data_IF_050772682034
#
_entry.id   IF_050772682034
#
_cell.length_a   1.000
_cell.length_b   1.000
_cell.length_c   1.000
_cell.angle_alpha   90.00
_cell.angle_beta   90.00
_cell.angle_gamma   90.00
#
_symmetry.space_group_name_H-M   'P 1'
#
loop_
_entity.id
_entity.type
_entity.pdbx_description
1 polymer ?
#
# COMPACT_ATOMS: atom_id res chain seq x y z
N UNK A 1 32.25 14.56 21.12
CA UNK A 1 32.22 13.52 20.27
C UNK A 1 30.87 12.70 19.95
N UNK A 2 30.31 12.32 21.41
CA UNK A 2 29.03 11.83 20.91
C UNK A 2 28.12 12.74 20.33
N UNK A 3 28.03 13.57 20.12
CA UNK A 3 27.09 14.79 19.25
C UNK A 3 27.28 14.38 18.28
N UNK A 4 28.82 14.80 17.76
CA UNK A 4 28.81 14.87 16.11
C UNK A 4 28.19 13.44 15.65
N UNK A 5 29.00 12.13 16.28
CA UNK A 5 28.13 11.18 15.94
C UNK A 5 26.86 10.67 15.40
N UNK A 6 25.96 11.15 16.59
CA UNK A 6 24.58 11.46 16.45
C UNK A 6 23.79 12.22 15.44
N UNK A 7 24.85 13.52 14.58
CA UNK A 7 24.77 14.36 13.95
C UNK A 7 24.82 14.06 12.67
N UNK A 8 25.86 13.03 12.36
CA UNK A 8 26.21 12.01 10.77
C UNK A 8 25.35 11.16 10.84
N UNK A 9 25.13 10.39 11.44
CA UNK A 9 23.89 9.46 11.56
C UNK A 9 22.12 9.87 10.98
N UNK A 10 22.31 11.18 11.57
CA UNK A 10 20.86 11.39 11.04
C UNK A 10 21.36 11.99 9.46
N UNK A 11 22.56 12.20 9.56
CA UNK A 11 22.58 13.03 8.25
C UNK A 11 22.74 12.36 7.00
N UNK A 12 23.26 10.58 7.49
CA UNK A 12 23.22 9.09 6.66
C UNK A 12 21.57 8.99 6.49
N UNK A 13 20.80 8.81 7.31
CA UNK A 13 19.35 8.59 7.30
C UNK A 13 18.45 9.32 6.42
N UNK A 14 19.11 10.86 5.91
CA UNK A 14 18.16 11.74 5.65
C UNK A 14 17.98 11.30 4.22
N UNK A 15 18.28 10.40 3.28
CA UNK A 15 17.97 10.03 2.18
C UNK A 15 17.13 8.41 2.13
N UNK A 16 17.00 7.85 3.09
CA UNK A 16 15.38 7.31 2.91
C UNK A 16 14.41 8.13 3.10
N UNK A 17 14.11 8.57 1.85
CA UNK A 17 13.02 9.22 1.02
C UNK A 17 11.99 8.35 1.91
N UNK A 18 11.00 9.09 2.73
CA UNK A 18 9.62 8.15 3.53
C UNK A 18 8.89 8.36 2.10
N UNK A 19 8.33 6.96 1.97
CA UNK A 19 7.61 6.76 1.06
C UNK A 19 5.91 6.97 1.80
N UNK A 20 5.40 8.31 1.16
CA UNK A 20 3.88 8.90 1.58
C UNK A 20 2.95 7.94 0.58
N UNK A 21 1.80 7.61 0.71
CA UNK A 21 0.94 6.67 0.20
C UNK A 21 0.20 7.86 -0.90
N UNK A 22 -0.18 7.36 -1.75
CA UNK A 22 -1.10 8.21 -2.39
C UNK A 22 -2.99 7.45 -1.95
N UNK A 23 -3.51 8.41 -1.36
CA UNK A 23 -5.04 8.26 -1.50
C UNK A 23 -6.04 8.94 -2.32
N UNK A 24 -7.21 8.17 -2.44
CA UNK A 24 -8.14 8.25 -3.38
C UNK A 24 -9.24 9.23 -2.71
N UNK A 25 -10.09 9.23 -3.02
CA UNK A 25 -11.49 9.84 -2.45
C UNK A 25 -12.22 9.04 -1.18
N UNK A 26 -12.26 9.23 -0.20
CA UNK A 26 -13.50 8.63 0.37
C UNK A 26 -12.40 8.05 1.80
N UNK A 27 -10.90 8.66 1.40
CA UNK A 27 -9.94 7.98 2.27
C UNK A 27 -9.30 6.78 2.54
N UNK A 28 -9.78 5.85 1.22
CA UNK A 28 -8.99 4.63 0.72
C UNK A 28 -7.65 5.17 0.00
N UNK A 29 -6.59 4.10 -0.14
CA UNK A 29 -5.83 4.13 -0.90
C UNK A 29 -5.93 4.18 -2.59
N UNK A 30 -5.32 4.71 -3.21
CA UNK A 30 -5.21 4.98 -4.83
C UNK A 30 -5.19 3.09 -4.98
N UNK A 31 -5.64 2.40 -5.99
CA UNK A 31 -4.88 1.78 -6.44
C UNK A 31 -3.55 1.06 -7.03
N UNK A 32 -2.75 1.80 -7.97
CA UNK A 32 -1.30 2.09 -7.98
C UNK A 32 -0.93 3.41 -7.30
N UNK A 33 0.31 2.81 -6.90
CA UNK A 33 1.58 3.21 -5.58
C UNK A 33 2.39 3.46 -5.98
N UNK A 34 3.00 5.06 -6.20
CA UNK A 34 4.64 5.20 -7.26
C UNK A 34 5.50 5.52 -6.22
N UNK A 35 6.78 5.33 -5.99
CA UNK A 35 7.87 6.18 -5.31
C UNK A 35 8.67 6.86 -6.12
N UNK A 36 8.63 8.23 -5.99
CA UNK A 36 9.11 8.81 -7.09
C UNK A 36 10.67 8.87 -7.04
N UNK A 37 11.48 8.55 -5.74
CA UNK A 37 12.70 8.38 -5.82
C UNK A 37 13.51 7.73 -6.72
N UNK A 38 13.14 6.09 -6.92
CA UNK A 38 12.88 4.89 -7.10
C UNK A 38 13.10 4.66 -8.27
N UNK A 39 11.74 5.06 -9.46
CA UNK A 39 10.63 5.16 -9.99
C UNK A 39 9.77 3.97 -9.74
N UNK A 40 9.94 2.89 -9.02
CA UNK A 40 8.81 1.84 -8.77
C UNK A 40 7.15 2.37 -8.38
N UNK A 41 6.39 1.42 -9.60
CA UNK A 41 5.08 1.95 -8.77
C UNK A 41 5.06 0.34 -9.04
N UNK A 42 4.06 -0.11 -8.03
CA UNK A 42 3.15 -0.99 -7.83
C UNK A 42 1.30 -0.91 -7.81
N UNK A 43 0.78 -2.15 -7.63
CA UNK A 43 -0.63 -2.17 -7.24
C UNK A 43 -0.79 -2.35 -5.60
N UNK A 44 -1.53 -1.97 -4.99
CA UNK A 44 -1.85 -2.14 -3.63
C UNK A 44 -3.47 -2.82 -3.09
N UNK A 45 -3.42 -2.98 -2.43
CA UNK A 45 -5.60 -3.43 -1.80
C UNK A 45 -5.67 -2.20 -1.42
N UNK A 46 -6.87 -1.37 -2.09
CA UNK A 46 -7.18 -0.15 -2.05
C UNK A 46 -7.89 0.06 -0.25
N UNK A 47 -8.11 -0.67 0.11
CA UNK A 47 -8.92 -0.55 1.72
C UNK A 47 -7.67 -0.72 3.16
N UNK A 48 -6.52 -1.28 2.34
CA UNK A 48 -5.47 -1.49 3.60
C UNK A 48 -3.79 -1.10 3.12
N UNK A 49 -3.89 -0.41 1.91
CA UNK A 49 -2.54 0.11 0.94
C UNK A 49 -1.62 -0.79 0.87
N UNK A 50 -1.75 -2.61 1.45
CA UNK A 50 -0.53 -3.58 1.38
C UNK A 50 -0.39 -3.77 -0.40
N UNK A 51 0.81 -3.88 -0.82
CA UNK A 51 1.23 -4.31 -1.98
C UNK A 51 1.43 -5.54 -2.52
N UNK A 52 0.48 -5.80 -3.84
CA UNK A 52 0.20 -6.86 -4.40
C UNK A 52 1.28 -7.51 -4.84
N UNK A 53 1.86 -8.64 -4.35
CA UNK A 53 3.24 -9.21 -5.16
C UNK A 53 3.03 -9.54 -6.62
N UNK A 54 4.13 -9.30 -7.27
CA UNK A 54 4.83 -9.63 -8.86
C UNK A 54 3.73 -8.28 -9.55
N UNK A 55 3.54 -7.38 -9.06
CA UNK A 55 2.84 -5.43 -9.74
C UNK A 55 3.59 -4.85 -9.38
N UNK A 56 5.31 -4.79 -9.15
CA UNK A 56 5.69 -4.29 -9.19
C UNK A 56 7.00 -3.92 -10.30
N UNK A 57 6.45 -2.69 -10.98
CA UNK A 57 6.97 -2.06 -12.35
C UNK A 57 8.01 -0.66 -11.88
N UNK A 58 9.04 -0.67 -12.89
CA UNK A 58 9.93 0.34 -12.96
C UNK A 58 9.64 1.29 -13.93
N UNK A 59 9.49 2.54 -13.82
CA UNK A 59 9.19 3.73 -15.14
C UNK A 59 8.49 3.40 -16.01
N UNK A 60 7.33 3.01 -15.27
CA UNK A 60 5.94 2.54 -16.17
C UNK A 60 4.82 2.01 -14.73
N UNK A 61 4.19 2.61 -15.36
CA UNK A 61 2.57 2.69 -14.24
C UNK A 61 2.04 0.51 -14.51
N UNK A 62 1.77 -0.23 -13.33
CA UNK A 62 1.46 -1.25 -13.80
C UNK A 62 -0.28 -1.25 -13.63
N UNK A 63 -0.85 -2.32 -14.32
CA UNK A 63 -2.25 -2.35 -14.92
C UNK A 63 -2.79 -2.93 -13.66
N UNK A 64 -3.43 -2.22 -13.08
CA UNK A 64 -4.08 -3.00 -11.85
C UNK A 64 -5.69 -3.33 -12.13
N UNK A 65 -5.88 -4.68 -11.99
CA UNK A 65 -6.99 -5.31 -12.22
C UNK A 65 -7.85 -5.06 -11.10
N UNK A 66 -9.02 -5.87 -10.97
CA UNK A 66 -10.13 -5.96 -9.29
C UNK A 66 -9.25 -6.69 -8.19
N UNK A 67 -8.34 -7.00 -8.67
CA UNK A 67 -7.58 -7.54 -7.52
C UNK A 67 -7.08 -6.26 -6.48
N UNK A 68 -7.13 -4.89 -7.15
CA UNK A 68 -6.95 -3.94 -6.34
C UNK A 68 -8.32 -3.37 -5.49
N UNK A 69 -9.36 -4.56 -5.55
CA UNK A 69 -10.59 -4.20 -4.86
C UNK A 69 -10.42 -4.01 -3.48
N UNK A 70 -10.60 -3.46 -2.47
CA UNK A 70 -10.92 -4.04 -1.19
C UNK A 70 -12.15 -4.84 -1.22
N UNK A 71 -11.74 -6.18 -0.82
CA UNK A 71 -12.72 -7.75 -0.74
C UNK A 71 -13.81 -7.03 -0.90
N UNK A 72 -14.60 -7.87 -1.87
CA UNK A 72 -16.15 -7.41 -1.12
C UNK A 72 -16.08 -8.55 -0.06
N UNK A 73 -16.64 -7.63 1.10
CA UNK A 73 -16.89 -7.79 1.99
C UNK A 73 -18.26 -8.71 1.83
N UNK A 74 -17.54 -10.28 0.57
CA UNK A 74 -19.03 -10.88 1.38
C UNK A 74 -19.03 -11.40 3.34
N UNK A 75 -19.92 -10.80 3.20
CA UNK A 75 -19.88 -11.30 4.50
C UNK A 75 -20.27 -12.84 4.97
N UNK A 76 -19.42 -13.79 5.44
CA UNK A 76 -19.77 -15.03 5.22
C UNK A 76 -21.26 -15.18 5.78
N UNK A 77 -22.19 -14.77 5.66
CA UNK A 77 -23.67 -15.21 6.00
C UNK A 77 -23.33 -16.87 6.23
N UNK A 78 -22.73 -17.34 6.81
CA UNK A 78 -23.18 -19.00 7.38
C UNK A 78 -24.16 -18.82 8.42
N UNK A 79 -24.41 -17.78 9.07
CA UNK A 79 -25.91 -17.83 9.70
C UNK A 79 -26.92 -17.34 9.11
N UNK A 80 -27.56 -18.31 8.96
CA UNK A 80 -29.13 -18.35 7.99
C UNK A 80 -29.75 -19.88 8.09
N UNK A 81 -30.35 -19.84 9.32
CA UNK A 81 -31.52 -21.15 9.37
C UNK A 81 -31.11 -22.25 9.73
N UNK A 82 -30.56 -22.64 10.90
CA UNK A 82 -31.05 -23.46 11.96
C UNK A 82 -33.10 -23.78 12.15
N UNK A 83 -33.84 -24.32 11.00
CA UNK A 83 -34.85 -23.94 11.09
C UNK A 83 -35.53 -25.20 11.87
N UNK A 84 -36.32 -24.19 13.19
CA UNK A 84 -37.10 -25.15 14.31
C UNK A 84 -37.98 -25.24 13.58
N UNK A 85 -38.42 -26.85 13.20
CA UNK A 85 -39.75 -27.13 13.02
C UNK A 85 -39.77 -28.81 13.19
#
# INVERSE_FOLDING_TARGET
MEQQSAQEEARQHKNEAVFVPDCAQGGLYKPVQCHPSTGYCWCVLVDTGRPIPGTSTRYEQPKCDGNARAHPTKPKDHYRSRHLQ
#
